data_IF_735190818859
#
_entry.id   IF_735190818859
#
_cell.length_a   1.000
_cell.length_b   1.000
_cell.length_c   1.000
_cell.angle_alpha   90.00
_cell.angle_beta   90.00
_cell.angle_gamma   90.00
#
_symmetry.space_group_name_H-M   'P 1'
#
loop_
_entity.id
_entity.type
_entity.pdbx_description
1 polymer ?
#
# COMPACT_ATOMS: atom_id res chain seq x y z
N UNK A 1 -9.84 -6.29 -3.06
CA UNK A 1 -11.14 -5.65 -2.78
C UNK A 1 -11.87 -5.36 -4.79
N UNK A 2 -11.19 -5.57 -5.67
CA UNK A 2 -11.82 -5.29 -6.64
C UNK A 2 -12.74 -6.57 -7.89
N UNK A 3 -13.07 -6.72 -8.77
CA UNK A 3 -14.22 -7.44 -9.21
C UNK A 3 -13.38 -7.32 -9.81
N UNK A 4 -13.11 -8.55 -11.04
CA UNK A 4 -12.53 -9.16 -12.13
C UNK A 4 -14.02 -9.39 -12.88
N UNK A 5 -14.10 -8.81 -14.08
CA UNK A 5 -15.25 -9.94 -14.89
C UNK A 5 -16.82 -10.20 -13.97
N UNK A 6 -16.66 -9.23 -12.51
CA UNK A 6 -17.81 -9.66 -11.83
C UNK A 6 -17.80 -10.62 -10.73
N UNK A 7 -16.63 -11.41 -10.40
CA UNK A 7 -16.23 -11.77 -9.49
C UNK A 7 -15.05 -11.31 -9.04
N UNK A 8 -14.90 -11.49 -7.51
CA UNK A 8 -13.92 -11.31 -6.40
C UNK A 8 -12.41 -11.85 -6.72
N UNK A 9 -11.43 -11.30 -7.29
CA UNK A 9 -10.12 -12.09 -7.27
C UNK A 9 -10.22 -12.71 -7.00
N UNK A 10 -10.22 -13.03 -4.95
CA UNK A 10 -10.02 -14.16 -4.21
C UNK A 10 -10.95 -15.21 -4.73
N UNK A 11 -11.83 -15.35 -4.96
CA UNK A 11 -12.73 -16.56 -5.90
C UNK A 11 -12.82 -16.88 -7.31
N UNK A 12 -12.05 -15.98 -8.13
CA UNK A 12 -12.24 -16.02 -9.55
C UNK A 12 -11.13 -17.08 -9.99
N UNK A 13 -11.82 -18.34 -10.47
CA UNK A 13 -11.33 -19.20 -11.00
C UNK A 13 -10.24 -19.42 -11.80
N UNK A 14 -10.73 -18.50 -13.08
CA UNK A 14 -10.31 -17.94 -14.31
C UNK A 14 -8.51 -17.52 -14.33
N UNK A 15 -8.95 -16.33 -13.04
CA UNK A 15 -7.59 -15.90 -12.49
C UNK A 15 -6.88 -16.76 -12.17
N UNK A 16 -7.16 -17.46 -11.01
CA UNK A 16 -6.90 -18.14 -10.40
C UNK A 16 -5.72 -19.46 -10.94
N UNK A 17 -6.65 -19.97 -12.04
CA UNK A 17 -6.39 -21.01 -13.00
C UNK A 17 -4.85 -20.75 -13.63
N UNK A 18 -4.59 -19.47 -14.22
CA UNK A 18 -3.95 -19.17 -14.90
C UNK A 18 -2.74 -18.60 -13.81
N UNK A 19 -2.88 -18.32 -12.94
CA UNK A 19 -1.61 -17.99 -12.18
C UNK A 19 -0.90 -19.40 -11.81
N UNK A 20 -1.77 -20.64 -11.13
CA UNK A 20 -1.35 -21.73 -10.50
C UNK A 20 -1.23 -22.46 -11.74
N UNK A 21 -2.12 -22.85 -12.63
CA UNK A 21 -2.03 -24.11 -13.62
C UNK A 21 -0.91 -23.50 -15.00
N UNK A 22 -1.29 -22.55 -15.60
CA UNK A 22 -0.35 -21.54 -16.71
C UNK A 22 0.45 -21.35 -16.17
N UNK A 23 0.90 -20.46 -14.92
CA UNK A 23 2.42 -19.74 -15.12
C UNK A 23 2.98 -20.94 -13.77
N UNK A 24 2.37 -21.80 -13.60
CA UNK A 24 3.08 -22.69 -12.62
C UNK A 24 2.85 -22.52 -11.54
N UNK A 25 2.67 -21.25 -10.52
CA UNK A 25 3.14 -20.59 -9.75
C UNK A 25 2.83 -21.49 -8.36
N UNK A 26 3.84 -21.69 -7.41
CA UNK A 26 4.20 -23.02 -6.63
C UNK A 26 3.63 -22.67 -5.17
N UNK A 27 3.76 -21.05 -4.85
CA UNK A 27 3.80 -20.41 -3.93
C UNK A 27 2.17 -20.95 -2.90
N UNK A 28 2.19 -19.93 -1.90
CA UNK A 28 0.33 -19.90 -1.22
C UNK A 28 0.18 -18.66 -2.26
N UNK A 29 -1.30 -18.23 -2.27
CA UNK A 29 -2.40 -17.43 -2.73
C UNK A 29 -2.74 -16.72 -1.54
N UNK A 30 -2.67 -15.48 -0.96
CA UNK A 30 -3.41 -14.92 0.31
C UNK A 30 -4.43 -13.95 -0.53
N UNK A 31 -5.62 -13.75 0.28
CA UNK A 31 -6.37 -13.18 0.24
C UNK A 31 -5.43 -11.54 0.64
N UNK A 32 -6.22 -10.23 0.57
CA UNK A 32 -5.83 -9.10 0.99
C UNK A 32 -7.17 -9.14 2.40
N UNK A 33 -7.15 -7.85 3.27
CA UNK A 33 -8.03 -8.07 4.68
C UNK A 33 -9.37 -8.46 4.46
N UNK A 34 -10.22 -8.77 4.95
CA UNK A 34 -11.50 -9.30 4.57
C UNK A 34 -12.14 -9.25 3.32
N UNK A 35 -11.22 -9.99 2.05
CA UNK A 35 -11.47 -9.82 0.91
C UNK A 35 -11.77 -11.36 0.31
N UNK A 36 -12.25 -12.28 1.07
CA UNK A 36 -13.14 -13.24 1.08
C UNK A 36 -14.51 -13.52 1.16
N UNK A 37 -15.05 -13.78 0.19
CA UNK A 37 -16.58 -13.59 0.39
C UNK A 37 -17.46 -14.87 0.26
N UNK A 38 -17.08 -16.34 0.10
CA UNK A 38 -17.35 -17.10 0.33
C UNK A 38 -16.58 -18.36 0.46
N UNK A 39 -16.99 -19.06 1.53
CA UNK A 39 -16.18 -20.61 1.69
C UNK A 39 -15.74 -21.04 0.71
N UNK A 40 -16.80 -22.18 0.00
CA UNK A 40 -16.63 -23.01 -0.92
C UNK A 40 -16.01 -22.49 -2.37
N UNK A 41 -16.34 -21.09 -2.58
CA UNK A 41 -15.99 -20.55 -3.75
C UNK A 41 -14.38 -20.12 -3.80
N UNK A 42 -14.25 -19.75 -2.61
CA UNK A 42 -12.32 -19.23 -2.51
C UNK A 42 -11.89 -20.58 -1.90
N UNK A 43 -12.31 -21.96 -1.16
CA UNK A 43 -11.41 -22.88 -1.36
C UNK A 43 -11.43 -23.87 -2.48
N UNK A 44 -12.49 -24.00 -3.33
CA UNK A 44 -12.27 -24.66 -4.80
C UNK A 44 -11.31 -23.76 -5.98
N UNK A 45 -11.79 -22.86 -6.02
CA UNK A 45 -10.93 -21.73 -7.17
C UNK A 45 -9.77 -21.95 -6.64
N UNK A 46 -9.30 -22.32 -5.39
CA UNK A 46 -7.76 -22.04 -5.04
C UNK A 46 -7.05 -20.93 -4.32
N UNK A 47 -7.75 -20.31 -3.37
CA UNK A 47 -7.05 -19.71 -2.50
C UNK A 47 -6.45 -20.49 -1.34
N UNK A 48 -5.66 -19.85 -0.42
CA UNK A 48 -4.65 -20.78 -0.15
C UNK A 48 -5.22 -20.28 1.21
N UNK A 49 -4.94 -18.92 1.64
CA UNK A 49 -5.05 -18.41 2.84
C UNK A 49 -5.82 -17.10 3.17
N UNK A 50 -6.89 -17.33 3.85
CA UNK A 50 -7.61 -15.88 4.11
C UNK A 50 -7.11 -14.66 5.07
N UNK A 51 -7.03 -13.34 5.01
CA UNK A 51 -6.28 -12.40 5.96
C UNK A 51 -7.44 -12.16 6.55
N UNK A 52 -6.92 -11.76 8.25
CA UNK A 52 -7.44 -10.84 8.97
C UNK A 52 -8.98 -10.96 8.96
N UNK A 53 -10.02 -11.77 8.64
CA UNK A 53 -11.19 -12.15 9.32
C UNK A 53 -11.89 -12.90 10.12
N UNK A 54 -11.25 -14.10 9.64
CA UNK A 54 -11.69 -15.33 9.71
C UNK A 54 -12.96 -15.39 9.85
N UNK A 55 -13.31 -15.51 8.93
CA UNK A 55 -15.01 -15.74 8.82
C UNK A 55 -15.30 -16.28 7.64
N UNK A 56 -14.27 -17.28 6.74
CA UNK A 56 -14.69 -18.07 5.82
C UNK A 56 -13.98 -19.15 5.75
N UNK A 57 -12.91 -19.27 6.15
CA UNK A 57 -11.94 -20.13 6.04
C UNK A 57 -11.29 -21.41 7.90
N UNK A 58 -12.57 -20.61 8.36
CA UNK A 58 -12.90 -21.38 9.55
C UNK A 58 -13.49 -22.71 9.61
N UNK A 59 -13.63 -23.21 10.69
CA UNK A 59 -13.92 -24.98 10.97
C UNK A 59 -15.59 -24.95 10.87
N UNK A 60 -16.00 -24.37 11.41
CA UNK A 60 -17.71 -23.85 11.52
C UNK A 60 -18.23 -23.78 10.00
N UNK A 61 -17.54 -22.75 8.96
CA UNK A 61 -18.02 -22.77 7.44
C UNK A 61 -17.56 -24.05 6.40
N UNK A 62 -16.60 -24.65 6.92
CA UNK A 62 -15.96 -25.53 6.31
C UNK A 62 -15.97 -26.98 6.24
N UNK A 63 -16.30 -26.65 7.46
CA UNK A 63 -16.46 -28.54 8.02
C UNK A 63 -17.82 -29.00 7.55
N UNK A 64 -19.19 -28.43 7.32
CA UNK A 64 -20.57 -28.61 7.34
C UNK A 64 -20.24 -28.99 5.36
N UNK A 65 -19.51 -27.92 4.56
CA UNK A 65 -19.36 -28.23 3.03
C UNK A 65 -18.65 -29.66 3.03
N UNK A 66 -17.52 -29.91 3.74
CA UNK A 66 -16.52 -31.03 3.56
C UNK A 66 -17.47 -32.22 3.59
N UNK A 67 -18.75 -32.23 4.74
CA UNK A 67 -19.23 -33.57 5.15
C UNK A 67 -20.34 -33.68 4.03
N UNK A 68 -20.65 -32.47 3.21
CA UNK A 68 -21.32 -32.30 1.74
C UNK A 68 -20.68 -32.97 0.81
N UNK A 69 -19.46 -33.01 0.35
CA UNK A 69 -18.85 -33.02 -0.48
C UNK A 69 -18.42 -32.07 -1.17
N UNK A 70 -18.91 -30.81 -1.04
CA UNK A 70 -18.71 -29.58 -2.21
C UNK A 70 -17.45 -29.08 -1.43
N UNK A 71 -16.38 -29.27 -0.47
CA UNK A 71 -15.11 -28.94 -0.22
C UNK A 71 -14.63 -30.23 0.03
N UNK A 72 -13.55 -30.90 -0.31
CA UNK A 72 -12.56 -32.00 -0.68
C UNK A 72 -11.71 -32.08 0.22
N UNK A 73 -11.29 -32.99 1.35
CA UNK A 73 -9.77 -33.11 2.00
C UNK A 73 -8.39 -32.78 1.21
N UNK A 74 -9.22 -33.49 -0.10
CA UNK A 74 -7.61 -32.88 -1.31
C UNK A 74 -7.32 -31.13 -1.22
N UNK A 75 -8.50 -30.60 -1.21
CA UNK A 75 -8.63 -28.97 -1.71
C UNK A 75 -7.75 -28.48 -0.37
N UNK A 76 -8.17 -28.97 0.86
CA UNK A 76 -7.99 -28.45 2.09
C UNK A 76 -6.26 -28.75 1.97
N UNK A 77 -6.32 -30.43 1.90
CA UNK A 77 -4.39 -30.19 1.68
C UNK A 77 -3.23 -29.93 1.10
N UNK A 78 -4.19 -29.45 -0.01
CA UNK A 78 -3.52 -29.15 -1.06
C UNK A 78 -2.99 -27.36 -0.55
N UNK A 79 -3.99 -26.52 -0.13
CA UNK A 79 -3.78 -25.36 0.97
C UNK A 79 -2.55 -25.40 1.34
N UNK A 80 -2.89 -26.33 2.71
CA UNK A 80 -2.18 -26.67 3.67
C UNK A 80 -0.49 -27.29 3.02
N UNK A 81 -0.25 -27.64 1.87
CA UNK A 81 0.88 -28.07 0.99
C UNK A 81 1.67 -26.44 0.76
N UNK A 82 0.51 -25.57 -0.12
CA UNK A 82 1.11 -24.88 -0.32
C UNK A 82 1.92 -23.32 0.81
N UNK A 83 1.01 -23.13 1.40
CA UNK A 83 1.52 -23.01 3.14
C UNK A 83 2.51 -22.89 3.45
N UNK A 84 2.59 -24.80 4.03
CA UNK A 84 3.74 -25.38 4.56
C UNK A 84 5.41 -25.66 3.52
N UNK A 85 4.84 -25.72 2.54
CA UNK A 85 5.74 -25.74 1.17
C UNK A 85 6.62 -24.25 1.06
N UNK A 86 5.59 -23.15 1.38
CA UNK A 86 6.36 -21.99 0.61
C UNK A 86 7.30 -21.60 2.39
N UNK A 87 6.60 -21.97 3.22
CA UNK A 87 7.60 -21.39 4.56
C UNK A 87 8.90 -22.53 4.72
N UNK A 88 8.60 -23.78 4.13
CA UNK A 88 10.15 -24.24 3.86
C UNK A 88 11.08 -24.00 2.93
N UNK A 89 10.44 -24.24 1.74
CA UNK A 89 11.31 -23.19 0.62
C UNK A 89 11.89 -21.79 1.24
N UNK A 90 11.28 -20.81 1.96
CA UNK A 90 11.68 -19.63 2.02
C UNK A 90 12.56 -20.02 3.65
N UNK A 91 13.17 -21.23 3.86
CA UNK A 91 13.89 -21.28 5.20
C UNK A 91 13.19 -21.02 6.57
N UNK A 92 12.20 -20.83 6.97
CA UNK A 92 11.25 -20.27 7.75
C UNK A 92 11.36 -21.39 8.66
N UNK A 93 11.52 -22.75 8.92
CA UNK A 93 12.00 -23.04 9.76
C UNK A 93 13.73 -23.85 9.99
N UNK A 94 13.76 -23.25 8.93
CA UNK A 94 15.68 -23.52 9.28
C UNK A 94 16.67 -22.50 10.30
N UNK A 95 15.92 -20.93 10.12
CA UNK A 95 16.45 -19.67 10.46
C UNK A 95 15.40 -19.30 11.46
N UNK A 96 15.78 -18.28 12.78
CA UNK A 96 15.34 -17.05 13.03
C UNK A 96 14.52 -16.40 12.10
N UNK A 97 13.58 -16.20 12.31
CA UNK A 97 12.51 -15.20 11.33
C UNK A 97 13.21 -13.94 12.14
N UNK A 98 13.23 -13.39 13.16
CA UNK A 98 13.89 -12.01 13.52
C UNK A 98 15.46 -12.00 13.59
N UNK A 99 15.85 -11.21 13.05
CA UNK A 99 17.41 -11.16 13.02
C UNK A 99 17.57 -9.45 14.03
N UNK A 100 17.78 -9.61 15.22
CA UNK A 100 17.85 -8.30 16.20
C UNK A 100 19.13 -7.34 16.15
N UNK A 101 20.15 -8.64 15.44
CA UNK A 101 21.82 -7.27 14.62
C UNK A 101 21.29 -6.75 13.77
N UNK A 102 20.32 -6.64 13.05
CA UNK A 102 20.23 -5.39 12.13
C UNK A 102 19.32 -4.09 12.80
N UNK A 103 20.55 -3.13 12.97
CA UNK A 103 20.03 -1.76 13.31
C UNK A 103 18.46 -1.46 12.52
N UNK A 104 17.73 -0.94 13.24
CA UNK A 104 16.22 -0.05 13.46
C UNK A 104 16.37 0.96 12.17
N UNK A 105 17.76 1.87 12.44
CA UNK A 105 18.17 2.51 11.47
C UNK A 105 19.62 1.79 10.72
N UNK A 106 19.09 1.58 9.73
CA UNK A 106 20.27 1.23 8.87
C UNK A 106 20.47 2.07 7.38
N UNK A 107 21.72 2.61 7.21
CA UNK A 107 22.41 3.48 6.57
C UNK A 107 22.19 3.14 5.38
N UNK A 108 22.50 2.10 4.72
CA UNK A 108 22.45 1.33 3.93
C UNK A 108 20.92 1.41 3.23
N UNK A 109 19.82 1.25 4.14
CA UNK A 109 18.36 0.71 3.52
C UNK A 109 17.92 1.98 3.40
N UNK A 110 18.60 3.42 4.00
CA UNK A 110 18.35 4.66 3.63
C UNK A 110 18.90 5.64 2.52
N UNK A 111 19.87 4.48 2.15
CA UNK A 111 20.65 4.72 0.91
C UNK A 111 19.64 4.62 -0.10
N UNK A 112 19.50 3.42 0.04
CA UNK A 112 18.58 2.54 -1.16
C UNK A 112 17.15 3.27 -0.93
N UNK A 113 16.57 3.64 -0.02
CA UNK A 113 15.15 4.09 -0.26
C UNK A 113 15.57 5.90 -0.76
N UNK A 114 16.45 6.91 -0.60
CA UNK A 114 16.79 7.82 -1.26
C UNK A 114 17.29 8.25 -3.07
N UNK A 115 17.70 6.55 -3.50
CA UNK A 115 18.02 5.93 -4.53
C UNK A 115 16.77 5.78 -5.36
N UNK A 116 16.03 4.94 -4.54
CA UNK A 116 14.61 4.49 -4.87
C UNK A 116 13.18 5.88 -5.72
N UNK A 117 13.93 6.62 -4.78
CA UNK A 117 12.88 8.00 -4.55
C UNK A 117 13.42 9.13 -5.73
N UNK A 118 14.81 8.95 -5.85
CA UNK A 118 14.91 10.02 -7.25
C UNK A 118 14.75 9.02 -8.24
N UNK A 119 15.04 8.17 -8.55
CA UNK A 119 14.97 7.02 -9.78
C UNK A 119 13.54 7.28 -10.19
N UNK A 120 12.11 7.06 -9.00
CA UNK A 120 10.89 7.05 -9.10
C UNK A 120 10.35 8.58 -9.81
N UNK A 121 11.02 9.39 -9.70
CA UNK A 121 10.90 11.16 -10.18
C UNK A 121 10.56 11.04 -11.43
N UNK A 122 9.23 11.21 -12.17
CA UNK A 122 9.33 11.62 -14.23
C UNK A 122 9.27 13.13 -14.41
N UNK A 123 9.92 13.44 -15.00
CA UNK A 123 9.84 14.93 -15.20
C UNK A 123 8.94 14.90 -16.88
N UNK A 124 7.26 15.49 -16.37
CA UNK A 124 6.66 15.50 -17.24
C UNK A 124 6.98 16.81 -18.37
N UNK A 125 6.84 17.47 -17.53
CA UNK A 125 7.08 18.89 -18.80
C UNK A 125 8.71 19.53 -18.17
N UNK A 126 9.27 20.21 -19.09
CA UNK A 126 10.46 20.72 -19.23
C UNK A 126 10.53 21.97 -20.03
N UNK A 127 9.76 22.69 -20.41
CA UNK A 127 9.64 24.05 -21.67
C UNK A 127 11.23 24.89 -21.20
N UNK A 128 11.79 25.16 -22.12
CA UNK A 128 13.14 26.30 -22.35
C UNK A 128 13.94 25.62 -21.49
N UNK A 129 14.17 24.17 -20.93
CA UNK A 129 14.65 24.01 -20.15
C UNK A 129 15.23 24.30 -19.51
N UNK A 130 13.92 24.99 -18.34
CA UNK A 130 13.85 25.56 -17.01
C UNK A 130 14.58 24.99 -16.27
N UNK A 131 14.15 23.79 -16.05
CA UNK A 131 15.08 22.85 -14.94
C UNK A 131 16.30 21.93 -15.45
N UNK A 132 17.48 21.71 -14.78
CA UNK A 132 17.38 22.04 -13.27
C UNK A 132 17.50 23.49 -13.37
N UNK A 133 17.38 24.34 -12.09
CA UNK A 133 17.22 25.89 -11.64
C UNK A 133 18.68 26.23 -11.75
N UNK A 134 18.79 27.11 -12.62
CA UNK A 134 20.26 28.11 -12.31
C UNK A 134 20.60 29.79 -12.42
N UNK A 135 21.40 29.70 -11.09
CA UNK A 135 21.61 31.19 -10.63
C UNK A 135 20.12 32.07 -10.87
N UNK A 136 19.74 31.18 -9.53
CA UNK A 136 18.22 31.23 -8.86
C UNK A 136 18.39 32.32 -7.31
N UNK A 137 18.11 33.68 -7.46
CA UNK A 137 18.75 34.47 -6.23
C UNK A 137 17.13 34.39 -5.38
N UNK A 138 15.80 34.13 -6.30
CA UNK A 138 14.64 34.16 -5.02
C UNK A 138 13.51 32.44 -5.69
N UNK A 139 13.22 32.13 -4.47
CA UNK A 139 12.16 31.48 -4.64
C UNK A 139 11.01 31.43 -3.85
N UNK A 140 10.00 31.14 -4.24
CA UNK A 140 8.63 30.51 -3.57
C UNK A 140 8.18 29.36 -3.56
N UNK A 141 8.16 28.57 -2.12
CA UNK A 141 7.61 27.29 -2.01
C UNK A 141 6.18 27.69 -2.06
N UNK A 142 5.21 26.75 -2.50
CA UNK A 142 3.72 27.31 -2.36
C UNK A 142 3.28 26.08 -1.74
N UNK A 143 2.11 25.74 -1.09
CA UNK A 143 1.76 24.23 -0.84
C UNK A 143 2.10 23.67 0.33
N UNK A 144 0.73 23.41 1.19
CA UNK A 144 0.37 22.72 2.65
C UNK A 144 2.01 21.46 2.54
N UNK A 145 2.19 20.53 1.88
CA UNK A 145 3.14 19.51 2.00
C UNK A 145 4.61 19.80 1.88
N UNK A 146 4.56 20.96 1.15
CA UNK A 146 6.32 21.81 1.29
C UNK A 146 7.28 21.96 2.22
N UNK A 147 6.26 21.89 3.84
CA UNK A 147 7.49 21.93 4.55
C UNK A 147 6.19 21.43 6.01
N UNK A 148 5.69 22.46 6.69
CA UNK A 148 5.48 21.88 7.85
C UNK A 148 3.71 21.78 7.95
N UNK A 149 3.40 20.56 8.23
CA UNK A 149 1.60 20.18 8.24
C UNK A 149 1.14 20.56 9.39
N UNK A 150 0.60 21.87 9.79
CA UNK A 150 -0.43 21.82 11.49
C UNK A 150 -1.10 20.88 11.45
N UNK A 151 -1.59 20.28 10.64
CA UNK A 151 -2.73 19.36 10.84
C UNK A 151 -2.27 18.07 10.90
N UNK A 152 -2.00 17.73 11.95
CA UNK A 152 -2.33 16.67 13.30
C UNK A 152 -2.70 15.53 12.76
N UNK A 153 -2.29 14.76 11.86
CA UNK A 153 -1.76 13.22 12.28
C UNK A 153 -1.01 13.29 12.75
N UNK A 154 -0.68 13.82 13.97
CA UNK A 154 0.51 13.47 14.73
C UNK A 154 1.77 12.07 14.56
N UNK A 155 0.73 11.21 13.98
CA UNK A 155 1.27 9.50 13.32
C UNK A 155 1.98 10.35 12.03
N UNK A 156 2.20 10.67 11.18
CA UNK A 156 2.59 11.43 9.73
C UNK A 156 3.52 12.78 10.27
N UNK A 157 4.13 12.75 11.01
CA UNK A 157 4.64 13.92 11.23
C UNK A 157 6.16 13.64 12.11
N UNK A 158 7.08 14.06 11.35
CA UNK A 158 8.36 14.13 12.18
C UNK A 158 8.91 14.62 11.91
N UNK A 159 8.93 15.56 13.37
CA UNK A 159 10.40 16.91 12.59
C UNK A 159 9.40 18.10 12.36
N UNK A 160 7.78 17.96 12.42
CA UNK A 160 7.36 19.28 11.50
C UNK A 160 6.85 18.85 10.43
N UNK A 161 7.27 17.82 9.45
CA UNK A 161 7.57 17.37 8.26
C UNK A 161 6.62 16.45 7.90
N UNK A 162 5.65 16.26 6.82
CA UNK A 162 4.88 15.09 6.30
C UNK A 162 5.52 14.74 5.39
N UNK A 163 5.30 13.18 5.97
CA UNK A 163 6.24 12.18 5.18
C UNK A 163 5.30 11.17 4.41
N UNK A 164 4.33 11.02 4.63
CA UNK A 164 3.17 9.91 3.87
C UNK A 164 1.82 10.60 4.53
N UNK A 165 0.98 9.18 3.91
CA UNK A 165 -0.78 9.30 3.83
C UNK A 165 -1.23 8.40 5.10
N UNK A 166 -0.44 7.26 5.70
CA UNK A 166 -1.24 6.71 6.58
C UNK A 166 -1.70 5.21 6.00
N UNK A 167 -2.63 4.74 6.57
CA UNK A 167 -2.89 3.56 6.22
C UNK A 167 -1.74 2.01 6.10
N UNK A 168 -2.42 1.44 6.01
CA UNK A 168 -1.23 -0.31 5.80
C UNK A 168 -0.44 0.12 5.31
N UNK A 169 0.43 1.13 4.63
CA UNK A 169 1.82 1.43 3.87
C UNK A 169 2.71 2.70 5.14
N UNK A 170 2.37 2.67 6.02
CA UNK A 170 2.58 3.47 6.79
C UNK A 170 3.97 3.34 7.41
N UNK A 171 4.98 4.10 7.46
CA UNK A 171 6.47 3.57 7.75
C UNK A 171 6.99 4.79 8.91
N UNK A 172 7.20 4.45 9.58
CA UNK A 172 7.75 5.82 10.72
C UNK A 172 9.39 5.96 10.28
N UNK A 173 9.46 7.25 9.95
CA UNK A 173 11.04 7.47 9.23
C UNK A 173 11.69 7.68 10.59
N UNK A 174 13.03 7.67 10.58
CA UNK A 174 13.71 8.36 11.51
C UNK A 174 14.42 9.85 11.82
N UNK A 175 14.08 10.41 10.56
CA UNK A 175 13.95 11.64 10.06
C UNK A 175 13.50 12.25 8.08
N UNK A 176 13.07 13.17 8.40
CA UNK A 176 12.55 13.13 6.52
C UNK A 176 13.07 15.02 6.83
N UNK A 177 13.14 14.74 5.10
CA UNK A 177 14.06 16.17 4.62
C UNK A 177 12.14 16.53 4.00
N UNK A 178 11.97 17.83 4.34
CA UNK A 178 10.68 18.64 3.77
C UNK A 178 11.48 19.15 1.88
N UNK A 179 9.81 19.28 0.84
CA UNK A 179 10.46 20.44 -0.04
C UNK A 179 11.42 21.24 0.07
N UNK A 180 10.93 22.10 0.95
CA UNK A 180 11.35 23.58 1.54
C UNK A 180 12.91 23.37 2.18
N UNK A 181 13.18 22.61 2.80
CA UNK A 181 14.55 22.00 3.29
C UNK A 181 15.27 21.48 2.45
N UNK A 182 14.74 20.70 1.13
CA UNK A 182 15.89 20.32 0.42
C UNK A 182 16.27 21.49 -0.56
N UNK A 183 15.28 22.41 -0.50
CA UNK A 183 15.68 23.56 -1.71
C UNK A 183 16.87 24.34 -0.83
N UNK A 184 16.20 25.08 0.28
CA UNK A 184 17.20 25.59 1.01
C UNK A 184 18.66 25.14 1.11
N UNK A 185 18.67 23.82 1.01
CA UNK A 185 20.02 23.22 1.38
C UNK A 185 20.57 23.35 -0.24
N UNK A 186 20.13 23.59 -1.37
CA UNK A 186 20.54 23.08 -2.96
C UNK A 186 20.65 24.49 -2.90
N UNK A 187 20.27 25.25 -2.62
CA UNK A 187 20.31 26.67 -2.95
C UNK A 187 20.38 27.95 -1.84
N UNK A 188 21.70 27.90 -1.16
CA UNK A 188 21.95 28.38 0.05
C UNK A 188 21.99 29.81 0.32
N UNK A 189 22.53 30.63 -1.17
CA UNK A 189 22.02 32.25 -1.15
C UNK A 189 21.14 32.45 -1.72
N UNK A 190 20.19 31.62 -1.99
CA UNK A 190 18.89 32.23 -2.78
C UNK A 190 17.84 32.58 -1.17
N UNK A 191 17.08 33.83 -1.45
CA UNK A 191 15.90 33.86 -0.73
C UNK A 191 14.62 33.26 -0.71
N UNK A 192 14.10 32.46 -0.03
CA UNK A 192 13.55 30.98 -0.22
C UNK A 192 12.35 31.68 0.89
N UNK A 193 10.63 31.81 -0.02
CA UNK A 193 9.24 32.07 0.54
C UNK A 193 9.14 31.13 1.15
N UNK A 194 8.21 30.59 1.93
CA UNK A 194 7.53 29.42 2.19
C UNK A 194 6.02 30.09 2.34
N UNK A 195 4.87 29.76 1.35
CA UNK A 195 3.19 29.77 1.82
C UNK A 195 2.88 28.55 1.84
N UNK A 196 2.09 28.68 3.21
CA UNK A 196 0.98 27.54 2.87
C UNK A 196 0.27 27.14 1.53
N UNK A 197 -0.61 28.20 1.03
CA UNK A 197 -1.58 28.68 0.67
C UNK A 197 -3.10 27.86 0.89
N UNK A 198 -3.25 26.75 0.37
CA UNK A 198 -4.73 25.88 0.86
C UNK A 198 -4.31 25.33 1.62
N UNK A 199 -5.06 25.75 3.09
CA UNK A 199 -4.82 24.71 4.30
C UNK A 199 -5.03 23.18 3.97
N UNK A 200 -4.10 22.46 4.62
CA UNK A 200 -4.76 20.64 4.73
C UNK A 200 -5.51 20.78 5.85
N UNK A 201 -5.95 22.24 6.56
CA UNK A 201 -6.75 21.92 7.92
C UNK A 201 -8.11 21.45 7.49
N UNK A 202 -8.05 20.55 6.29
CA UNK A 202 -9.72 20.08 5.99
C UNK A 202 -9.63 18.69 7.13
N UNK A 203 -10.67 18.60 8.53
CA UNK A 203 -10.81 17.77 8.83
C UNK A 203 -11.27 16.56 7.67
N UNK A 204 -10.30 15.05 8.08
CA UNK A 204 -10.83 14.10 7.63
C UNK A 204 -12.25 13.79 7.77
N UNK A 205 -13.50 14.23 8.34
CA UNK A 205 -14.48 14.01 9.04
C UNK A 205 -15.43 14.78 7.59
N UNK A 206 -15.06 15.98 7.04
CA UNK A 206 -15.28 16.52 5.79
C UNK A 206 -15.79 15.76 4.68
N UNK A 207 -14.43 14.98 4.21
CA UNK A 207 -13.99 13.77 2.84
C UNK A 207 -15.45 12.42 3.46
N UNK A 208 -15.29 12.64 4.72
CA UNK A 208 -16.68 11.22 5.17
C UNK A 208 -18.22 11.80 4.54
N UNK A 209 -18.86 13.25 4.55
CA UNK A 209 -19.36 13.85 4.11
C UNK A 209 -19.51 14.15 2.61
N UNK A 210 -18.77 14.57 2.03
CA UNK A 210 -18.61 14.95 1.16
C UNK A 210 -19.36 13.95 -0.35
N UNK A 211 -20.22 14.22 -0.81
CA UNK A 211 -21.20 13.27 -1.86
C UNK A 211 -20.41 14.24 -3.19
N UNK A 212 -19.85 12.97 -3.93
CA UNK A 212 -18.94 13.51 -5.26
C UNK A 212 -20.40 13.31 -6.42
N UNK A 213 -21.27 14.75 -6.86
CA UNK A 213 -21.67 13.90 -7.97
C UNK A 213 -21.26 14.16 -9.34
N UNK A 214 -21.18 13.29 -10.32
CA UNK A 214 -21.04 13.62 -11.86
C UNK A 214 -22.14 14.77 -12.29
N UNK A 215 -21.61 15.44 -13.98
CA UNK A 215 -22.01 16.23 -14.36
C UNK A 215 -23.67 16.47 -14.47
N UNK A 216 -23.67 15.02 -14.83
CA UNK A 216 -25.27 14.80 -14.92
C UNK A 216 -25.94 14.51 -13.67
N UNK A 217 -25.70 14.94 -12.27
CA UNK A 217 -26.23 15.53 -11.12
C UNK A 217 -26.53 13.87 -10.10
N UNK A 218 -25.40 12.70 -10.78
CA UNK A 218 -25.88 11.38 -10.03
C UNK A 218 -24.61 10.86 -9.19
N UNK A 219 -25.09 10.57 -7.93
CA UNK A 219 -24.02 10.66 -7.31
C UNK A 219 -22.73 9.34 -7.80
N UNK A 220 -21.89 9.93 -7.65
CA UNK A 220 -20.24 9.12 -8.23
C UNK A 220 -19.61 7.90 -6.73
N UNK A 221 -18.57 7.28 -7.59
CA UNK A 221 -18.65 6.12 -7.24
C UNK A 221 -17.27 6.82 -5.66
N UNK A 222 -17.79 6.61 -4.69
CA UNK A 222 -16.79 6.78 -3.95
C UNK A 222 -15.37 5.45 -3.65
N UNK A 223 -14.19 5.96 -3.71
CA UNK A 223 -13.00 5.57 -3.38
C UNK A 223 -12.72 5.27 -2.12
N UNK A 224 -13.32 4.40 -1.36
CA UNK A 224 -12.43 4.01 -0.30
C UNK A 224 -10.74 3.74 0.04
N UNK A 225 -9.89 3.62 -0.66
CA UNK A 225 -8.96 3.43 -1.12
C UNK A 225 -8.08 4.50 -0.83
N UNK A 226 -8.28 5.37 -0.10
CA UNK A 226 -7.68 6.10 0.72
C UNK A 226 -7.75 6.98 1.93
N UNK A 227 -8.36 6.11 2.53
CA UNK A 227 -9.08 6.78 4.03
C UNK A 227 -7.90 5.83 4.86
#
# INVERSE_FOLDING_TARGET
YNLLNGVCCTENKYLIDILKKEWGFKGMLMSDWACTYSADKAANHGLDLEMGSNDWFVREQLLPLMEQGVVTEETINEKVRRIYGTCIEMGFFDRPQLDTTIPVYNPKANRMAYEAAKEGMILLKNEDNLLPLKRVTKIAVIGPNACYNLVTDRQNNVNGTTYGGGGSSKVHPWYVTSVLQGIEAEYPDAEVWYAEGISNAYKPRLFRSAKFYTEDGKQGPVSYTHL
#
